data_IF_126096425794
#
_entry.id   IF_126096425794
#
_cell.length_a   1.000
_cell.length_b   1.000
_cell.length_c   1.000
_cell.angle_alpha   90.00
_cell.angle_beta   90.00
_cell.angle_gamma   90.00
#
_symmetry.space_group_name_H-M   'P 1'
#
loop_
_entity.id
_entity.type
_entity.pdbx_description
1 polymer ?
#
# COMPACT_ATOMS: atom_id res chain seq x y z
N UNK A 1 -3.52 -12.19 19.62
CA UNK A 1 -2.90 -12.91 18.19
C UNK A 1 -3.07 -11.74 17.40
N UNK A 2 -1.31 -12.48 16.63
CA UNK A 2 -0.91 -11.15 15.78
C UNK A 2 -2.13 -11.37 14.36
N UNK A 3 -2.37 -10.01 13.91
CA UNK A 3 -3.56 -10.29 12.68
C UNK A 3 -2.68 -10.73 11.50
N UNK A 4 -3.60 -11.73 11.36
CA UNK A 4 -2.80 -12.10 10.11
C UNK A 4 -3.30 -11.31 9.24
N UNK A 5 -2.38 -10.79 7.89
CA UNK A 5 -3.36 -10.06 6.43
C UNK A 5 -3.05 -11.11 5.40
N UNK A 6 -4.17 -11.18 4.78
CA UNK A 6 -3.53 -11.80 3.24
C UNK A 6 -2.18 -12.04 2.49
N UNK A 7 -1.75 -12.83 2.44
CA UNK A 7 -0.88 -12.77 1.89
C UNK A 7 -0.53 -12.43 0.56
N UNK A 8 -1.39 -12.52 -0.07
CA UNK A 8 -1.33 -11.83 -1.35
C UNK A 8 -1.33 -9.89 -1.64
N UNK A 9 -2.07 -9.55 -0.74
CA UNK A 9 -2.06 -8.32 0.10
C UNK A 9 -0.42 -7.51 0.59
N UNK A 10 0.09 -8.46 1.39
CA UNK A 10 1.31 -8.35 1.97
C UNK A 10 2.10 -8.06 0.75
N UNK A 11 2.52 -9.44 -0.23
CA UNK A 11 3.04 -9.43 -1.49
C UNK A 11 3.07 -8.52 -2.35
N UNK A 12 1.96 -7.93 -3.00
CA UNK A 12 1.58 -6.86 -3.16
C UNK A 12 2.04 -5.69 -2.70
N UNK A 13 2.13 -4.77 -1.57
CA UNK A 13 2.23 -4.11 -0.89
C UNK A 13 3.98 -3.55 -0.70
N UNK A 14 4.96 -4.84 -1.07
CA UNK A 14 6.26 -4.57 -0.92
C UNK A 14 7.03 -4.96 -2.40
N UNK A 15 6.40 -5.39 -2.86
CA UNK A 15 6.77 -5.56 -4.78
C UNK A 15 6.16 -4.91 -5.76
N UNK A 16 4.99 -4.15 -5.53
CA UNK A 16 4.00 -3.77 -6.61
C UNK A 16 4.50 -2.34 -7.31
N UNK A 17 5.20 -1.62 -6.23
CA UNK A 17 6.20 -0.48 -7.25
C UNK A 17 7.40 -1.09 -8.01
N UNK A 18 7.52 -2.68 -8.33
CA UNK A 18 8.65 -2.89 -9.57
C UNK A 18 7.79 -3.72 -10.37
N UNK A 19 6.34 -4.11 -10.09
CA UNK A 19 5.58 -5.32 -10.76
C UNK A 19 4.72 -4.70 -11.38
N UNK A 20 4.31 -3.67 -11.20
CA UNK A 20 3.66 -2.63 -12.20
C UNK A 20 3.73 -1.39 -12.86
N UNK A 21 3.57 -1.22 -14.48
CA UNK A 21 4.02 -0.19 -15.58
C UNK A 21 3.32 1.21 -14.90
N UNK A 22 2.38 1.19 -14.36
CA UNK A 22 1.76 2.74 -14.30
C UNK A 22 0.77 2.98 -12.90
N UNK A 23 0.47 3.64 -12.20
CA UNK A 23 -0.62 3.92 -11.36
C UNK A 23 -1.93 3.26 -11.31
N UNK A 24 -2.72 3.16 -12.84
CA UNK A 24 -3.55 2.86 -13.23
C UNK A 24 -3.60 1.39 -12.77
N UNK A 25 -2.83 0.44 -12.83
CA UNK A 25 -2.21 -0.62 -12.92
C UNK A 25 -2.08 -1.26 -11.69
N UNK A 26 -1.02 -0.46 -10.94
CA UNK A 26 -1.03 -0.34 -9.44
C UNK A 26 -2.53 -0.25 -8.97
N UNK A 27 -3.24 0.78 -8.76
CA UNK A 27 -4.34 1.38 -8.54
C UNK A 27 -5.48 -0.01 -8.63
N UNK A 28 -5.45 -0.67 -10.03
CA UNK A 28 -6.72 -1.82 -10.22
C UNK A 28 -6.20 -3.13 -9.47
N UNK A 29 -4.68 -3.63 -9.25
CA UNK A 29 -4.62 -5.02 -9.28
C UNK A 29 -4.79 -4.95 -7.43
N UNK A 30 -4.71 -3.41 -6.23
CA UNK A 30 -4.64 -3.52 -4.94
C UNK A 30 -6.23 -3.53 -5.22
N UNK A 31 -7.17 -2.92 -6.03
CA UNK A 31 -8.15 -3.10 -5.66
C UNK A 31 -8.99 -4.73 -6.07
N UNK A 32 -8.36 -5.24 -7.10
CA UNK A 32 -8.64 -6.65 -7.65
C UNK A 32 -8.53 -7.44 -5.94
N UNK A 33 -6.88 -7.00 -5.50
CA UNK A 33 -6.74 -7.90 -4.29
C UNK A 33 -8.20 -7.68 -2.98
N UNK A 34 -8.14 -6.23 -2.51
CA UNK A 34 -9.04 -5.94 -1.58
C UNK A 34 -10.25 -6.60 -1.55
N UNK A 35 -10.79 -6.67 -2.90
CA UNK A 35 -12.40 -7.51 -3.42
C UNK A 35 -12.33 -8.79 -2.98
N UNK A 36 -11.00 -9.51 -3.11
CA UNK A 36 -10.84 -10.76 -2.88
C UNK A 36 -11.36 -11.57 -1.35
N UNK A 37 -12.30 -12.17 -1.44
CA UNK A 37 -13.07 -13.28 -0.22
C UNK A 37 -11.46 -12.77 1.46
N UNK A 38 -10.97 -13.59 0.78
CA UNK A 38 -9.70 -13.01 2.26
C UNK A 38 -9.56 -11.96 2.77
N UNK A 39 -9.38 -10.94 1.94
CA UNK A 39 -9.29 -9.61 1.98
C UNK A 39 -10.31 -9.09 2.90
N UNK A 40 -11.18 -9.66 2.03
CA UNK A 40 -12.98 -9.21 2.85
C UNK A 40 -13.39 -9.52 4.11
N UNK A 41 -12.72 -10.70 4.31
CA UNK A 41 -13.17 -11.82 6.01
C UNK A 41 -11.56 -10.64 6.90
N UNK A 42 -10.67 -10.76 6.55
CA UNK A 42 -9.47 -10.12 7.29
C UNK A 42 -9.37 -8.61 7.66
N UNK A 43 -10.16 -7.61 6.36
CA UNK A 43 -10.16 -6.34 7.03
C UNK A 43 -11.35 -6.11 7.52
N UNK A 44 -11.44 -4.92 7.64
CA UNK A 44 -13.06 -4.26 8.24
C UNK A 44 -12.99 -3.50 6.77
N UNK A 45 -14.18 -2.98 6.85
CA UNK A 45 -14.49 -2.01 5.77
C UNK A 45 -13.95 -0.72 5.86
N UNK A 46 -13.83 -0.27 6.83
CA UNK A 46 -13.02 0.93 7.27
C UNK A 46 -11.46 1.15 6.59
N UNK A 47 -11.00 -0.30 6.26
CA UNK A 47 -9.43 -0.51 6.17
C UNK A 47 -9.92 -0.92 4.89
N UNK A 48 -10.69 -1.53 4.04
CA UNK A 48 -10.41 -1.45 2.97
C UNK A 48 -11.27 -0.34 2.11
N UNK A 49 -11.74 0.47 2.59
CA UNK A 49 -12.07 2.18 1.89
C UNK A 49 -10.79 2.79 1.97
N UNK A 50 -10.00 3.08 3.03
CA UNK A 50 -8.77 3.78 3.43
C UNK A 50 -7.82 2.81 2.29
N UNK A 51 -7.30 2.02 2.00
CA UNK A 51 -6.62 1.39 0.94
C UNK A 51 -7.17 1.59 -0.67
N UNK A 52 -8.82 1.55 -0.58
CA UNK A 52 -9.30 2.04 -2.25
C UNK A 52 -8.85 3.77 -2.25
N UNK A 53 -9.38 4.48 -0.78
CA UNK A 53 -9.06 5.85 -1.42
C UNK A 53 -7.43 6.00 -1.12
N UNK A 54 -6.54 5.18 -0.94
CA UNK A 54 -4.99 5.23 -1.53
C UNK A 54 -4.61 4.54 -2.97
N UNK A 55 -5.45 3.68 -3.10
CA UNK A 55 -5.18 3.44 -4.57
C UNK A 55 -6.02 4.33 -5.50
N UNK A 56 -6.64 4.97 -5.13
CA UNK A 56 -7.44 5.97 -6.51
C UNK A 56 -6.60 7.42 -6.38
N UNK A 57 -5.94 7.71 -4.79
CA UNK A 57 -4.78 9.11 -5.29
C UNK A 57 -3.57 8.31 -6.27
N UNK A 58 -3.19 7.23 -6.28
CA UNK A 58 -1.81 6.84 -6.61
C UNK A 58 -2.59 6.84 -7.87
N UNK A 59 -4.10 6.60 -8.44
CA UNK A 59 -4.00 6.46 -9.78
C UNK A 59 -4.51 7.94 -10.49
N UNK A 60 -4.52 8.83 -9.77
CA UNK A 60 -4.67 10.15 -10.06
C UNK A 60 -3.33 10.83 -10.53
N UNK A 61 -2.58 10.99 -9.33
CA UNK A 61 -1.24 11.00 -9.33
C UNK A 61 0.08 10.64 -9.84
N UNK A 62 -0.07 9.73 -10.14
CA UNK A 62 0.61 8.46 -10.77
C UNK A 62 0.34 8.22 -12.23
N UNK A 63 0.87 8.73 -13.44
CA UNK A 63 0.68 7.72 -14.90
C UNK A 63 1.61 6.80 -14.37
N UNK A 64 2.53 6.84 -15.70
CA UNK A 64 3.52 5.87 -15.83
C UNK A 64 4.49 5.85 -14.44
N UNK A 65 4.81 4.74 -14.11
CA UNK A 65 5.92 4.14 -13.05
C UNK A 65 7.33 4.66 -13.76
N UNK A 66 7.98 5.85 -13.50
CA UNK A 66 9.52 6.18 -13.45
C UNK A 66 10.12 5.94 -12.15
N UNK A 67 11.27 6.66 -12.27
CA UNK A 67 12.50 7.00 -11.27
C UNK A 67 11.88 7.50 -9.59
N UNK A 68 10.80 8.59 -9.70
CA UNK A 68 10.11 9.43 -9.20
C UNK A 68 8.83 8.74 -8.77
N UNK A 69 8.35 7.91 -9.53
CA UNK A 69 6.99 7.03 -8.91
C UNK A 69 7.21 6.66 -7.82
N UNK A 70 8.05 5.26 -7.25
CA UNK A 70 8.37 5.10 -5.79
C UNK A 70 8.45 6.00 -4.69
N UNK A 71 9.41 7.30 -5.00
CA UNK A 71 8.39 8.64 -4.02
C UNK A 71 7.49 8.76 -3.78
N UNK A 72 6.56 8.90 -5.18
CA UNK A 72 5.50 9.89 -5.07
C UNK A 72 4.63 8.50 -4.25
N UNK A 73 4.71 7.56 -4.43
CA UNK A 73 3.83 6.49 -4.06
C UNK A 73 4.70 6.58 -2.22
N UNK A 74 5.27 6.69 -1.56
CA UNK A 74 5.83 6.42 -0.55
C UNK A 74 5.49 8.14 0.05
N UNK A 75 5.39 9.08 -0.76
CA UNK A 75 4.80 9.88 0.22
C UNK A 75 2.65 10.13 0.03
N UNK A 76 2.22 9.54 -1.01
CA UNK A 76 1.12 9.09 -0.66
C UNK A 76 0.46 8.17 0.45
N UNK A 77 1.36 7.06 0.36
CA UNK A 77 1.48 6.30 1.91
C UNK A 77 1.33 7.19 2.97
N UNK A 78 2.37 7.97 3.39
CA UNK A 78 2.70 8.33 4.04
C UNK A 78 1.41 9.53 4.59
N UNK A 79 1.16 10.49 3.71
CA UNK A 79 -0.26 11.21 3.91
C UNK A 79 -1.67 10.37 4.36
N UNK A 80 -1.92 9.05 3.81
CA UNK A 80 -2.91 8.10 3.86
C UNK A 80 -2.66 7.75 5.62
N UNK A 81 -1.66 7.12 5.70
CA UNK A 81 -1.36 6.48 6.60
C UNK A 81 -0.31 7.10 7.84
N UNK A 82 0.03 7.58 7.83
CA UNK A 82 1.33 8.50 8.19
C UNK A 82 2.63 7.80 8.28
N UNK A 83 3.02 8.16 9.79
CA UNK A 83 4.83 7.62 9.49
C UNK A 83 4.76 5.93 9.66
N UNK A 84 3.87 5.42 10.27
CA UNK A 84 3.93 3.69 10.18
C UNK A 84 3.47 3.16 8.77
N UNK A 85 2.93 3.79 7.98
CA UNK A 85 2.74 3.34 6.65
C UNK A 85 1.18 2.58 7.10
N UNK A 86 1.26 1.91 5.09
CA UNK A 86 -0.15 0.36 5.81
C UNK A 86 -0.13 -0.52 6.11
N UNK A 87 1.53 -0.86 6.85
CA UNK A 87 1.64 -2.34 7.44
C UNK A 87 0.73 -1.92 8.93
N UNK A 88 1.80 -0.36 9.69
CA UNK A 88 1.03 -0.16 10.82
C UNK A 88 -0.34 0.30 10.94
N UNK A 89 -0.90 0.60 10.04
CA UNK A 89 -2.52 1.12 10.15
C UNK A 89 -2.97 0.02 10.34
N UNK A 90 -2.45 -1.15 9.74
CA UNK A 90 -3.42 -2.45 9.57
C UNK A 90 -3.09 -3.28 10.46
N UNK A 91 -2.17 -2.73 11.61
CA UNK A 91 -2.20 -3.21 13.03
C UNK A 91 -0.85 -4.50 12.78
N UNK A 92 -0.07 -4.75 11.74
CA UNK A 92 1.09 -5.74 12.00
C UNK A 92 1.74 -5.37 13.19
N UNK A 93 2.34 -6.32 13.61
CA UNK A 93 3.42 -6.14 14.93
C UNK A 93 4.45 -6.03 13.91
N UNK A 94 5.15 -5.04 13.71
CA UNK A 94 6.57 -4.85 13.24
C UNK A 94 6.69 -5.43 11.43
N UNK A 95 6.66 -4.28 11.03
CA UNK A 95 7.54 -3.69 10.40
C UNK A 95 8.45 -2.35 10.95
N UNK A 96 9.91 -2.98 11.20
CA UNK A 96 10.89 -2.08 12.27
C UNK A 96 11.45 -1.70 10.90
N UNK A 97 10.98 -0.57 10.43
CA UNK A 97 11.31 0.25 8.95
C UNK A 97 12.84 1.19 9.84
N UNK A 98 13.65 0.65 9.85
CA UNK A 98 15.15 1.63 10.42
C UNK A 98 14.41 3.20 9.71
N UNK A 99 14.79 3.97 10.78
CA UNK A 99 14.57 5.59 10.05
C UNK A 99 15.54 5.57 9.20
N UNK A 100 14.86 6.29 8.06
CA UNK A 100 16.29 6.18 6.80
C UNK A 100 17.04 7.65 7.43
N UNK A 101 18.59 7.07 7.44
CA UNK A 101 19.37 7.89 8.15
C UNK A 101 19.85 8.44 6.68
N UNK A 102 19.73 10.06 6.12
CA UNK A 102 20.01 10.66 5.45
C UNK A 102 21.49 11.01 5.27
N UNK A 103 22.53 10.38 4.54
CA UNK A 103 23.62 10.98 4.61
C UNK A 103 23.49 12.24 4.05
N UNK A 104 24.57 13.33 5.24
CA UNK A 104 24.92 14.59 4.80
C UNK A 104 25.76 14.52 3.14
#
# INVERSE_FOLDING_TARGET
MLREIPDKLLIFLNNAVKDVDDGYEYASELNRILNSDDCQRALSSKEIEALRDYADDIRKEIGEIDRYSEEKIKEIEWEHFGQRGILGYLGVKEYNKPKPVWPF
#
